data_IF_404772836058
#
_entry.id   IF_404772836058
#
_cell.length_a   1.000
_cell.length_b   1.000
_cell.length_c   1.000
_cell.angle_alpha   90.00
_cell.angle_beta   90.00
_cell.angle_gamma   90.00
#
_symmetry.space_group_name_H-M   'P 1'
#
loop_
_entity.id
_entity.type
_entity.pdbx_description
1 polymer ?
#
# COMPACT_ATOMS: atom_id res chain seq x y z
N UNK A 1 14.11 16.83 -91.50
CA UNK A 1 12.92 17.62 -91.03
C UNK A 1 12.57 17.19 -89.66
N UNK A 2 11.99 18.18 -89.06
CA UNK A 2 12.06 18.07 -87.46
C UNK A 2 10.93 17.52 -86.72
N UNK A 3 11.26 16.65 -85.88
CA UNK A 3 10.14 15.20 -85.43
C UNK A 3 10.93 15.47 -83.65
N UNK A 4 10.25 16.49 -83.01
CA UNK A 4 10.22 16.32 -81.46
C UNK A 4 9.39 15.40 -80.91
N UNK A 5 9.88 14.40 -80.40
CA UNK A 5 8.78 13.95 -79.50
C UNK A 5 9.20 13.98 -78.06
N UNK A 6 8.17 14.58 -77.33
CA UNK A 6 8.20 14.71 -75.94
C UNK A 6 7.10 13.70 -75.50
N UNK A 7 7.53 12.26 -74.27
CA UNK A 7 6.96 11.86 -73.92
C UNK A 7 7.27 11.32 -72.48
N UNK A 8 6.88 12.42 -71.51
CA UNK A 8 6.28 12.14 -69.97
C UNK A 8 6.82 11.05 -69.33
N UNK A 9 7.76 11.23 -68.46
CA UNK A 9 8.19 10.38 -67.23
C UNK A 9 7.04 10.03 -66.48
N UNK A 10 6.35 8.99 -66.39
CA UNK A 10 5.40 8.64 -65.05
C UNK A 10 6.13 7.89 -63.97
N UNK A 11 6.12 9.23 -63.36
CA UNK A 11 7.23 8.69 -61.85
C UNK A 11 6.16 7.78 -60.87
N UNK A 12 6.14 6.34 -60.74
CA UNK A 12 5.23 5.51 -59.83
C UNK A 12 5.76 5.66 -58.77
N UNK A 13 4.86 6.62 -57.57
CA UNK A 13 5.37 6.69 -55.93
C UNK A 13 4.23 5.30 -55.26
N UNK A 14 5.24 4.54 -55.02
CA UNK A 14 4.67 3.83 -54.00
C UNK A 14 5.03 3.77 -52.89
N UNK A 15 4.14 4.24 -51.84
CA UNK A 15 3.58 4.80 -50.52
C UNK A 15 3.98 3.13 -49.84
N UNK A 16 5.10 3.04 -48.72
CA UNK A 16 4.31 2.03 -48.14
C UNK A 16 4.33 2.63 -46.72
N UNK A 17 2.92 2.69 -46.92
CA UNK A 17 2.17 3.25 -45.60
C UNK A 17 2.84 1.90 -44.47
N UNK A 18 3.66 2.56 -43.61
CA UNK A 18 3.99 1.88 -42.49
C UNK A 18 2.52 1.59 -41.74
N UNK A 19 1.54 0.70 -41.23
CA UNK A 19 0.81 0.75 -39.67
C UNK A 19 2.04 0.88 -38.52
N UNK A 20 1.92 2.14 -38.17
CA UNK A 20 2.66 2.08 -36.58
C UNK A 20 1.37 1.54 -35.93
N UNK A 21 1.69 0.15 -35.59
CA UNK A 21 1.42 -0.43 -34.28
C UNK A 21 1.59 0.39 -33.38
N UNK A 22 0.18 0.65 -32.81
CA UNK A 22 -0.20 1.50 -31.62
C UNK A 22 0.32 0.29 -30.66
N UNK A 23 1.45 0.25 -29.89
CA UNK A 23 1.74 -0.58 -28.99
C UNK A 23 0.65 -0.20 -28.03
N UNK A 24 -0.78 -0.90 -28.11
CA UNK A 24 -1.36 -0.09 -26.71
C UNK A 24 -0.52 -0.35 -25.29
N UNK A 25 -0.71 0.75 -24.51
CA UNK A 25 0.36 1.38 -23.34
C UNK A 25 -0.57 -0.09 -22.41
N UNK A 26 0.88 -1.03 -22.06
CA UNK A 26 0.36 -1.84 -21.04
C UNK A 26 -0.58 -1.12 -19.63
N UNK A 27 -1.44 -2.05 -19.51
CA UNK A 27 -1.91 -1.26 -17.99
C UNK A 27 -1.30 -1.11 -16.84
N UNK A 28 -1.46 0.21 -16.54
CA UNK A 28 -0.36 -0.05 -15.18
C UNK A 28 -0.87 -0.41 -14.20
N UNK A 29 0.05 -1.42 -13.79
CA UNK A 29 0.20 -2.54 -12.77
C UNK A 29 -0.65 -2.21 -11.36
N UNK A 30 -1.53 -2.57 -10.21
CA UNK A 30 -1.92 -1.41 -9.26
C UNK A 30 -2.16 -2.92 -8.32
N UNK A 31 -1.19 -2.34 -7.00
CA UNK A 31 -2.26 -2.98 -5.63
C UNK A 31 -3.26 -1.90 -5.30
N UNK A 32 -4.73 -2.10 -4.62
CA UNK A 32 -5.34 -1.85 -3.97
C UNK A 32 -5.46 -2.26 -2.93
N UNK A 33 -5.18 -1.87 -1.95
CA UNK A 33 -5.49 -1.84 -0.10
C UNK A 33 -6.69 -1.58 0.46
N UNK A 34 -7.63 -2.58 1.13
CA UNK A 34 -9.04 -1.84 1.68
C UNK A 34 -9.05 -2.30 3.14
N UNK A 35 -8.39 -1.92 4.13
CA UNK A 35 -8.45 -1.42 5.34
C UNK A 35 -9.28 -1.45 5.96
N UNK A 36 -9.74 -2.22 6.35
CA UNK A 36 -10.91 -2.64 7.80
C UNK A 36 -10.74 -2.32 9.21
N UNK A 37 -10.92 -1.22 9.75
CA UNK A 37 -11.12 -0.82 11.08
C UNK A 37 -12.22 -1.46 11.94
N UNK A 38 -11.70 -1.92 12.98
CA UNK A 38 -12.48 -2.83 13.83
C UNK A 38 -12.69 -2.34 15.48
N UNK A 39 -13.26 -3.18 16.12
CA UNK A 39 -13.04 -2.81 17.52
C UNK A 39 -11.70 -3.51 17.91
N UNK A 40 -10.92 -2.83 18.49
CA UNK A 40 -11.17 -1.93 19.71
C UNK A 40 -10.63 -0.52 18.88
N UNK A 41 -9.74 -0.31 17.94
CA UNK A 41 -8.93 0.85 17.22
C UNK A 41 -10.21 1.82 16.81
N UNK A 42 -11.35 1.00 16.51
CA UNK A 42 -12.30 2.26 15.70
C UNK A 42 -13.30 3.17 17.10
N UNK A 43 -13.22 2.77 18.24
CA UNK A 43 -13.89 3.13 19.28
C UNK A 43 -13.07 3.76 20.11
N UNK A 44 -11.76 3.44 20.43
CA UNK A 44 -10.63 4.14 21.52
C UNK A 44 -9.84 4.69 20.51
N UNK A 45 -9.68 4.87 19.29
CA UNK A 45 -8.92 5.42 18.34
C UNK A 45 -7.42 5.14 18.32
N UNK A 46 -6.84 5.59 17.70
CA UNK A 46 -4.71 5.23 17.18
C UNK A 46 -4.71 5.33 16.12
N UNK A 47 -3.66 4.52 15.79
CA UNK A 47 -2.57 4.34 14.85
C UNK A 47 -2.48 3.41 13.88
N UNK A 48 -2.70 3.38 12.58
CA UNK A 48 -1.98 2.54 11.41
C UNK A 48 -1.37 3.32 10.86
N UNK A 49 0.02 2.55 10.83
CA UNK A 49 1.29 2.82 9.74
C UNK A 49 0.83 1.89 8.76
N UNK A 50 0.71 2.28 7.48
CA UNK A 50 1.27 1.81 6.17
C UNK A 50 2.23 2.21 5.23
N UNK A 51 2.86 0.72 5.50
CA UNK A 51 3.71 0.73 4.45
C UNK A 51 4.37 -0.02 3.38
N UNK A 52 4.34 0.89 1.94
CA UNK A 52 4.48 -0.10 0.94
C UNK A 52 5.70 -0.68 0.03
N UNK A 53 6.10 -1.74 -0.11
CA UNK A 53 7.61 -1.98 -0.94
C UNK A 53 7.02 -2.46 -1.94
N UNK A 54 8.11 -1.86 -3.49
CA UNK A 54 8.00 -2.53 -4.57
C UNK A 54 8.62 -3.86 -4.71
N UNK A 55 7.82 -4.64 -5.39
CA UNK A 55 8.80 -6.15 -5.71
C UNK A 55 8.64 -6.27 -7.44
N UNK A 56 9.33 -7.22 -7.73
CA UNK A 56 9.51 -7.55 -9.18
C UNK A 56 7.80 -7.69 -10.22
N UNK A 57 7.40 -7.09 -11.19
CA UNK A 57 6.03 -7.26 -11.37
C UNK A 57 5.96 -9.01 -12.11
N UNK A 58 7.13 -9.73 -12.49
CA UNK A 58 6.41 -11.43 -12.28
C UNK A 58 6.61 -11.76 -10.78
N UNK A 59 7.11 -11.05 -9.94
CA UNK A 59 6.76 -11.79 -8.45
C UNK A 59 5.03 -11.48 -7.83
N UNK A 60 5.12 -10.35 -8.30
CA UNK A 60 3.80 -9.45 -7.74
C UNK A 60 2.40 -10.31 -8.75
N UNK A 61 2.79 -10.47 -10.25
CA UNK A 61 1.93 -10.98 -10.96
C UNK A 61 1.72 -12.78 -10.28
N UNK A 62 2.01 -13.43 -9.70
CA UNK A 62 2.32 -14.26 -9.01
C UNK A 62 0.98 -14.41 -7.70
N UNK A 63 1.08 -13.33 -7.32
CA UNK A 63 0.46 -13.34 -5.62
C UNK A 63 -1.20 -13.85 -6.05
N UNK A 64 -1.66 -14.19 -5.04
CA UNK A 64 -3.28 -14.71 -5.23
C UNK A 64 -3.85 -13.48 -5.17
N UNK A 65 -5.23 -12.91 -6.02
CA UNK A 65 -5.64 -11.79 -5.17
C UNK A 65 -6.64 -12.68 -4.62
N UNK A 66 -6.67 -11.54 -3.33
CA UNK A 66 -7.99 -11.86 -2.11
C UNK A 66 -9.55 -12.16 -2.91
N UNK A 67 -10.07 -11.37 -4.01
CA UNK A 67 -11.14 -11.37 -4.79
C UNK A 67 -10.82 -11.77 -6.10
N UNK A 68 -11.91 -13.02 -6.22
CA UNK A 68 -12.06 -13.87 -7.30
C UNK A 68 -12.41 -13.28 -8.88
N UNK A 69 -11.97 -13.15 -9.89
CA UNK A 69 -12.03 -12.82 -10.87
C UNK A 69 -11.48 -11.07 -11.20
N UNK A 70 -10.57 -10.58 -10.55
CA UNK A 70 -9.78 -9.24 -10.77
C UNK A 70 -8.96 -9.53 -11.80
N UNK A 71 -8.86 -8.08 -12.45
CA UNK A 71 -8.31 -7.61 -13.48
C UNK A 71 -6.66 -8.45 -13.16
N UNK A 72 -5.53 -9.25 -14.15
CA UNK A 72 -4.05 -9.41 -14.56
C UNK A 72 -3.26 -7.95 -14.09
N UNK A 73 -3.83 -7.23 -13.69
CA UNK A 73 -3.21 -6.00 -13.99
C UNK A 73 -3.39 -5.17 -12.87
N UNK A 74 -4.62 -5.69 -11.97
CA UNK A 74 -4.87 -4.95 -10.30
C UNK A 74 -5.44 -5.97 -9.17
N UNK A 75 -4.53 -5.99 -7.91
CA UNK A 75 -4.51 -7.10 -7.21
C UNK A 75 -5.24 -6.24 -5.96
N UNK A 76 -6.29 -6.75 -5.42
CA UNK A 76 -6.96 -5.94 -4.52
C UNK A 76 -6.90 -6.83 -3.10
N UNK A 77 -6.50 -6.44 -1.98
CA UNK A 77 -6.31 -6.97 -0.87
C UNK A 77 -7.08 -6.33 0.43
N UNK A 78 -7.55 -7.49 0.98
CA UNK A 78 -8.55 -7.16 2.30
C UNK A 78 -8.17 -7.34 3.56
N UNK A 79 -7.33 -6.45 4.45
CA UNK A 79 -7.52 -6.63 5.58
C UNK A 79 -7.97 -5.92 6.97
N UNK A 80 -7.95 -6.66 7.86
CA UNK A 80 -8.65 -6.13 9.09
C UNK A 80 -7.43 -5.43 10.27
N UNK A 81 -7.37 -4.26 10.74
CA UNK A 81 -6.90 -3.59 11.63
C UNK A 81 -7.72 -4.06 12.97
N UNK A 82 -7.71 -4.15 14.08
CA UNK A 82 -8.07 -3.49 15.92
C UNK A 82 -7.98 -3.24 16.64
N UNK A 83 -6.20 -3.61 16.40
CA UNK A 83 -5.01 -3.35 17.82
C UNK A 83 -5.06 -1.48 17.49
N UNK A 84 -5.06 -0.73 18.50
CA UNK A 84 -4.72 0.53 18.80
C UNK A 84 -3.03 1.20 18.00
N UNK A 85 -2.60 0.53 17.55
CA UNK A 85 -1.19 -0.04 17.73
C UNK A 85 -0.90 -0.62 16.09
N UNK A 86 -1.43 -1.03 14.74
CA UNK A 86 -1.07 -1.57 13.80
C UNK A 86 -0.46 -1.30 12.98
N UNK A 87 0.57 -1.94 11.84
CA UNK A 87 1.26 -1.73 11.10
C UNK A 87 0.34 -2.35 10.02
N UNK A 88 -0.24 -2.14 8.61
CA UNK A 88 -0.12 -3.19 7.42
C UNK A 88 1.14 -2.91 6.72
N UNK A 89 1.90 -3.74 6.87
CA UNK A 89 2.95 -3.63 5.55
C UNK A 89 2.36 -4.54 3.99
N UNK A 90 2.75 -3.57 2.72
CA UNK A 90 2.38 -4.60 1.50
C UNK A 90 3.34 -4.34 0.42
N UNK A 91 2.31 -5.12 -0.47
CA UNK A 91 3.90 -4.89 -1.47
C UNK A 91 3.30 -4.97 -2.82
N UNK A 92 3.82 -4.35 -3.92
CA UNK A 92 2.67 -3.45 -5.15
C UNK A 92 4.15 -3.87 -6.01
N UNK A 93 3.51 -3.66 -7.60
CA UNK A 93 4.43 -4.37 -8.69
C UNK A 93 5.33 -2.64 -8.59
N UNK A 94 6.57 -3.19 -8.94
CA UNK A 94 7.88 -2.46 -9.03
C UNK A 94 7.69 -0.91 -10.48
N UNK A 95 7.04 -1.50 -11.38
CA UNK A 95 6.92 -0.50 -12.55
C UNK A 95 5.12 0.33 -12.58
N UNK A 96 4.20 -0.09 -11.09
CA UNK A 96 3.33 0.04 -11.17
C UNK A 96 2.91 1.18 -9.61
N UNK A 97 1.36 1.30 -9.61
CA UNK A 97 1.35 1.75 -8.57
C UNK A 97 0.26 1.25 -7.44
N UNK A 98 0.36 1.77 -6.28
CA UNK A 98 -0.44 1.30 -4.90
C UNK A 98 -1.85 2.60 -4.58
N UNK A 99 -2.68 1.59 -4.04
CA UNK A 99 -3.51 2.87 -3.24
C UNK A 99 -3.93 2.46 -2.21
N UNK A 100 -4.54 2.79 -0.96
CA UNK A 100 -5.34 2.17 0.29
C UNK A 100 -6.64 2.76 0.35
N UNK A 101 -7.35 2.51 1.10
CA UNK A 101 -8.80 2.66 1.95
C UNK A 101 -8.91 2.45 2.88
N UNK A 102 -9.80 2.98 4.05
CA UNK A 102 -10.34 2.90 5.11
C UNK A 102 -11.33 2.92 5.25
N UNK A 103 -12.05 1.16 5.89
CA UNK A 103 -14.20 1.54 6.10
C UNK A 103 -14.06 0.77 7.45
N UNK A 104 -15.06 0.95 7.79
CA UNK A 104 -15.74 0.40 9.16
C UNK A 104 -16.04 -0.69 8.80
N UNK A 105 -16.02 -1.60 9.88
CA UNK A 105 -17.17 -2.85 9.84
C UNK A 105 -18.32 -2.93 9.48
N UNK A 106 -19.06 -1.60 9.71
CA UNK A 106 -20.67 -1.61 9.61
C UNK A 106 -20.94 -0.35 8.78
N UNK A 107 -21.83 -0.85 7.46
CA UNK A 107 -22.18 0.20 6.85
C UNK A 107 -23.53 0.81 7.57
N UNK A 108 -23.58 0.29 8.56
CA UNK A 108 -25.19 0.31 9.74
C UNK A 108 -24.36 1.50 10.76
N UNK A 109 -23.12 2.18 10.66
CA UNK A 109 -22.41 2.60 12.06
C UNK A 109 -23.01 4.02 11.79
N UNK A 110 -23.82 4.73 13.22
CA UNK A 110 -24.25 6.12 12.64
C UNK A 110 -23.12 7.15 12.56
N UNK A 111 -22.26 6.56 12.76
CA UNK A 111 -20.76 7.39 13.00
C UNK A 111 -20.14 7.08 12.16
N UNK A 112 -19.90 7.68 10.64
CA UNK A 112 -18.95 7.46 10.16
C UNK A 112 -17.14 7.17 10.80
N UNK A 113 -16.41 6.68 10.23
CA UNK A 113 -14.87 6.37 10.18
C UNK A 113 -14.40 7.63 10.40
N UNK A 114 -13.62 8.21 11.06
CA UNK A 114 -12.93 9.78 10.95
C UNK A 114 -11.74 9.20 11.46
N UNK A 115 -10.34 9.59 10.07
CA UNK A 115 -8.95 9.49 10.30
C UNK A 115 -8.69 10.58 9.34
N UNK A 116 -7.35 11.02 9.77
CA UNK A 116 -6.20 11.65 9.50
C UNK A 116 -4.88 11.25 8.80
N UNK A 117 -4.76 11.21 7.93
CA UNK A 117 -3.11 11.10 7.46
C UNK A 117 -2.09 12.39 8.45
N UNK A 118 -1.43 12.34 9.18
CA UNK A 118 -0.51 12.57 10.24
C UNK A 118 0.98 12.91 9.86
N UNK A 119 1.28 12.30 8.91
CA UNK A 119 2.88 12.15 8.45
C UNK A 119 2.73 10.88 6.93
N UNK A 120 3.46 11.34 6.18
CA UNK A 120 4.19 10.62 5.11
C UNK A 120 5.24 10.66 4.53
N UNK A 121 5.81 9.72 4.10
CA UNK A 121 7.74 9.84 4.35
C UNK A 121 8.06 7.80 3.67
N UNK A 122 9.55 8.04 4.28
CA UNK A 122 10.01 6.77 4.40
C UNK A 122 10.67 6.43 6.14
N UNK A 123 11.14 5.34 6.10
CA UNK A 123 11.51 4.66 7.19
C UNK A 123 12.61 3.23 7.27
N UNK A 124 13.45 3.13 8.19
CA UNK A 124 14.27 2.34 8.13
C UNK A 124 13.61 1.51 9.76
N UNK A 125 13.45 0.23 9.55
CA UNK A 125 13.03 -0.30 10.58
C UNK A 125 13.47 -1.82 10.74
N UNK A 126 13.05 -2.12 11.99
CA UNK A 126 14.01 -3.31 12.59
C UNK A 126 12.36 -4.07 12.21
N UNK A 127 12.40 -5.24 11.37
CA UNK A 127 11.64 -6.08 11.44
C UNK A 127 11.28 -7.47 12.44
N UNK A 128 10.31 -6.70 13.16
CA UNK A 128 9.30 -7.71 14.44
C UNK A 128 10.15 -9.34 14.41
N UNK A 129 9.38 -9.93 13.01
CA UNK A 129 9.33 -11.36 13.17
C UNK A 129 11.22 -11.78 12.68
N UNK A 130 12.03 -10.99 12.03
CA UNK A 130 13.20 -11.49 11.28
C UNK A 130 14.17 -10.81 12.12
N UNK A 131 14.20 -10.01 12.72
CA UNK A 131 15.17 -8.96 13.32
C UNK A 131 15.56 -8.51 12.58
N UNK A 132 15.81 -8.76 11.08
CA UNK A 132 16.54 -7.78 10.20
C UNK A 132 15.97 -6.53 9.83
N UNK A 133 17.00 -5.32 9.28
CA UNK A 133 16.74 -3.86 8.75
C UNK A 133 16.12 -4.12 7.58
N UNK A 134 14.99 -3.56 7.45
CA UNK A 134 14.27 -3.22 5.98
C UNK A 134 14.26 -2.17 6.33
N UNK A 135 13.82 -1.35 4.80
CA UNK A 135 13.63 -0.41 4.61
C UNK A 135 12.09 0.14 3.85
N UNK A 136 11.32 0.91 4.51
CA UNK A 136 10.29 1.18 4.16
C UNK A 136 10.65 2.57 3.19
N UNK A 137 10.22 2.57 2.09
CA UNK A 137 10.20 3.42 0.84
C UNK A 137 9.41 4.28 0.83
N UNK A 138 8.10 3.25 1.14
CA UNK A 138 6.51 4.62 1.38
C UNK A 138 6.16 3.93 2.53
N UNK A 139 5.69 5.24 2.97
CA UNK A 139 4.74 4.92 4.52
C UNK A 139 3.47 6.00 4.79
N UNK A 140 2.93 5.67 5.02
CA UNK A 140 1.61 7.03 6.07
C UNK A 140 1.10 6.22 6.83
N UNK A 141 1.41 7.71 7.91
CA UNK A 141 0.28 7.23 8.91
C UNK A 141 -0.64 7.90 9.18
N UNK A 142 -1.77 7.16 9.68
CA UNK A 142 -3.00 7.29 9.88
C UNK A 142 -3.62 7.32 11.11
N UNK A 143 -3.88 8.38 11.29
CA UNK A 143 -4.67 8.54 12.85
C UNK A 143 -6.21 7.82 12.72
N UNK A 144 -6.51 7.18 13.75
CA UNK A 144 -8.28 7.20 13.69
C UNK A 144 -8.54 7.84 14.87
N UNK A 145 -10.05 8.48 14.99
CA UNK A 145 -9.93 9.63 15.96
C UNK A 145 -11.15 8.15 16.51
N UNK A 146 -10.54 8.49 18.44
CA UNK A 146 -12.01 7.68 19.05
C UNK A 146 -11.58 8.37 20.09
N UNK A 147 -12.32 7.68 21.22
CA UNK A 147 -12.29 8.15 22.93
C UNK A 147 -11.09 8.54 23.44
N UNK A 148 -9.94 7.27 23.10
CA UNK A 148 -8.70 7.45 24.35
C UNK A 148 -7.33 7.63 23.64
N UNK A 149 -7.40 7.42 22.14
CA UNK A 149 -5.86 7.48 21.66
C UNK A 149 -6.35 8.62 20.82
N UNK A 150 -5.63 10.20 20.85
CA UNK A 150 -5.47 11.63 20.35
C UNK A 150 -4.47 11.00 19.59
N UNK A 151 -4.56 12.21 18.20
CA UNK A 151 -3.33 12.57 17.39
C UNK A 151 -2.21 12.60 17.90
N UNK A 152 -1.96 13.33 19.35
CA UNK A 152 -0.74 13.37 19.85
C UNK A 152 -0.36 11.74 19.98
N UNK A 153 -0.90 11.39 20.50
CA UNK A 153 -0.43 9.74 20.93
C UNK A 153 -0.40 8.82 19.52
N UNK A 154 -1.28 9.20 18.47
CA UNK A 154 -0.26 8.85 17.15
C UNK A 154 0.88 9.34 16.89
N UNK A 155 1.50 10.51 16.73
CA UNK A 155 2.52 10.76 16.94
C UNK A 155 3.60 10.41 17.66
N UNK A 156 3.33 9.99 18.61
CA UNK A 156 4.48 9.14 19.71
C UNK A 156 4.64 8.07 19.20
N UNK A 157 3.43 7.11 18.49
CA UNK A 157 3.58 5.64 18.74
C UNK A 157 4.24 5.42 17.26
N UNK A 158 4.42 7.10 16.12
CA UNK A 158 5.01 7.27 14.91
C UNK A 158 6.69 7.37 15.12
N UNK A 159 7.30 7.79 16.59
CA UNK A 159 8.25 8.02 17.06
C UNK A 159 9.04 6.75 17.48
N UNK A 160 8.24 5.73 18.22
CA UNK A 160 8.54 5.18 19.13
C UNK A 160 8.51 4.08 18.44
N UNK A 161 7.43 3.16 17.58
CA UNK A 161 7.40 1.95 16.74
C UNK A 161 8.70 1.06 16.62
N UNK A 162 9.61 1.62 16.08
CA UNK A 162 10.76 1.16 16.00
C UNK A 162 11.77 0.47 17.05
N UNK A 163 11.66 1.15 18.42
CA UNK A 163 11.55 0.44 19.57
C UNK A 163 10.42 -0.75 19.90
N UNK A 164 9.33 -0.09 19.85
CA UNK A 164 8.45 -1.51 20.14
C UNK A 164 8.86 -2.74 19.23
N UNK A 165 9.05 -2.19 18.15
CA UNK A 165 8.92 -4.11 17.57
C UNK A 165 10.59 -4.54 17.90
N UNK A 166 11.54 -3.73 17.68
CA UNK A 166 13.08 -4.03 18.13
C UNK A 166 13.05 -5.10 19.97
N UNK A 167 12.22 -4.16 20.54
CA UNK A 167 12.25 -5.39 22.20
C UNK A 167 10.45 -5.89 22.82
N UNK A 168 9.60 -5.42 21.93
CA UNK A 168 8.91 -6.71 22.36
C UNK A 168 8.99 -7.70 22.23
N UNK A 169 8.53 -8.43 23.20
CA UNK A 169 8.70 -10.15 22.98
C UNK A 169 7.88 -10.75 21.95
N UNK A 170 8.12 -11.82 21.75
CA UNK A 170 7.13 -12.11 20.60
C UNK A 170 5.58 -12.68 20.52
N UNK A 171 5.20 -12.45 21.97
CA UNK A 171 3.47 -12.46 22.88
C UNK A 171 2.82 -11.12 22.72
N UNK A 172 4.05 -10.42 22.68
CA UNK A 172 3.42 -8.96 22.71
C UNK A 172 3.29 -8.53 21.24
N UNK A 173 3.25 -9.28 19.68
CA UNK A 173 3.51 -8.62 18.70
C UNK A 173 2.37 -9.77 17.88
N UNK A 174 1.34 -9.54 17.23
CA UNK A 174 0.36 -10.08 16.62
C UNK A 174 1.11 -9.90 15.20
N UNK A 175 1.06 -11.05 14.17
CA UNK A 175 1.08 -10.95 13.28
C UNK A 175 -0.15 -11.49 12.06
N UNK A 176 -0.70 -11.19 11.38
CA UNK A 176 -1.55 -11.79 10.19
C UNK A 176 -0.85 -11.45 8.95
N UNK A 177 -0.39 -13.03 8.54
CA UNK A 177 -0.11 -12.50 7.05
C UNK A 177 -1.68 -12.76 5.98
N UNK A 178 -1.09 -12.29 4.88
CA UNK A 178 -2.24 -12.49 3.66
C UNK A 178 -1.04 -12.53 2.34
N UNK A 179 -1.72 -12.88 1.35
CA UNK A 179 -0.60 -12.89 -0.38
C UNK A 179 0.04 -11.90 -0.56
N UNK A 180 -0.44 -10.87 -0.08
CA UNK A 180 0.45 -9.44 -0.57
C UNK A 180 0.88 -8.52 1.20
N UNK A 181 1.26 -9.39 1.90
CA UNK A 181 1.84 -8.66 2.85
C UNK A 181 1.21 -9.05 4.30
N UNK A 182 1.69 -8.30 5.05
CA UNK A 182 1.11 -8.99 6.67
C UNK A 182 0.43 -7.34 7.29
N UNK A 183 -0.54 -7.63 7.91
CA UNK A 183 -0.83 -7.01 9.53
C UNK A 183 -0.23 -6.92 10.39
N UNK A 184 0.33 -6.28 11.06
CA UNK A 184 1.56 -6.31 12.64
C UNK A 184 0.84 -5.55 13.87
N UNK A 185 0.44 -5.71 14.62
CA UNK A 185 -0.01 -5.29 15.41
C UNK A 185 0.20 -5.65 17.13
N UNK A 186 0.75 -4.65 18.10
CA UNK A 186 1.17 -4.53 19.32
C UNK A 186 -0.21 -4.71 20.17
N UNK A 187 0.36 -5.83 21.19
CA UNK A 187 -0.51 -6.37 22.34
C UNK A 187 -0.80 -4.77 23.21
N UNK A 188 -2.24 -4.47 23.87
CA UNK A 188 -2.04 -3.55 24.88
C UNK A 188 -1.24 -3.32 25.58
N UNK A 189 -0.39 -4.21 26.10
CA UNK A 189 0.42 -4.74 26.92
C UNK A 189 2.01 -3.71 26.56
N UNK A 190 2.18 -3.94 25.39
CA UNK A 190 3.12 -3.58 24.52
C UNK A 190 3.06 -1.83 24.47
N UNK A 191 1.60 -1.75 23.64
CA UNK A 191 1.18 -0.48 23.83
C UNK A 191 1.67 0.26 24.93
N UNK A 192 0.96 -0.03 26.12
CA UNK A 192 1.54 0.40 27.09
C UNK A 192 3.01 0.40 28.04
N UNK A 193 3.53 -0.50 27.23
CA UNK A 193 5.04 -0.69 27.75
C UNK A 193 5.78 0.19 26.71
N UNK A 194 5.64 0.60 25.28
CA UNK A 194 6.46 1.21 24.50
C UNK A 194 6.07 2.64 24.01
N UNK A 195 4.66 2.59 23.97
CA UNK A 195 4.10 3.87 23.26
C UNK A 195 3.91 5.14 24.39
N UNK A 196 4.56 5.53 24.48
CA UNK A 196 4.44 6.79 25.92
C UNK A 196 5.59 8.08 24.87
N UNK A 197 5.50 9.29 25.60
CA UNK A 197 6.02 10.28 25.88
C UNK A 197 7.15 10.25 26.33
N UNK A 198 8.87 9.94 25.73
CA UNK A 198 9.92 9.55 26.42
C UNK A 198 10.03 11.04 26.95
N UNK A 199 9.60 11.01 28.47
CA UNK A 199 10.23 12.28 29.34
C UNK A 199 11.63 12.35 29.68
#
# INVERSE_FOLDING_TARGET
MKKSILLLSILLVVTFSTFAINQAKEPNLSTRLIITVDTPIREKGGAVIVSGRPIADNEWRLLPSSVPNKSEHEKEFHVRVSSPASIVEFVYPESGTYSFKLESVSQNSATPLQSREIQVGSAEVTDPETRQQVDWPSMSVIHIQGSHYDEGWARILTSTFATAFRFASPEQILVNQFPGGRVIALSDAAIDAYVRDTK
#
